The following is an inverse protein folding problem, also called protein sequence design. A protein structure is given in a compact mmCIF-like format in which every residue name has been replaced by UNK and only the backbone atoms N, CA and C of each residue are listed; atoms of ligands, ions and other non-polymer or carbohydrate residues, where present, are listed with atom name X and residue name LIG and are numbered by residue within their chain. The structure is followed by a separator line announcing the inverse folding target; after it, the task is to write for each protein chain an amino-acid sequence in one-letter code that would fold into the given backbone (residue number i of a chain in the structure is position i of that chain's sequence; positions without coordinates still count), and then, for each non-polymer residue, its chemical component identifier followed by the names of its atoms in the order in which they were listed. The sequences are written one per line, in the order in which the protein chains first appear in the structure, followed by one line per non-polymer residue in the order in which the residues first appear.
data_IF_426405118210
#
_entry.id   IF_426405118210
#
_cell.length_a   1.000
_cell.length_b   1.000
_cell.length_c   1.000
_cell.angle_alpha   90.00
_cell.angle_beta   90.00
_cell.angle_gamma   90.00
#
_symmetry.space_group_name_H-M   'P 1'
#
loop_
_entity.id
_entity.type
_entity.pdbx_description
1 polymer ?
#
# COMPACT_ATOMS: atom_id res chain seq x y z
N UNK A 1 -16.21 0.28 14.31
CA UNK A 1 -15.45 0.26 13.01
C UNK A 1 -13.95 -0.11 12.80
N UNK A 2 -13.70 -0.89 12.31
CA UNK A 2 -12.14 -1.68 12.70
C UNK A 2 -11.58 -0.65 11.40
N UNK A 3 -9.88 -0.62 11.74
CA UNK A 3 -9.06 -0.25 10.47
C UNK A 3 -8.50 -1.02 9.75
N UNK A 4 -8.14 -0.70 8.91
CA UNK A 4 -8.16 -1.25 7.19
C UNK A 4 -6.54 -0.46 7.02
N UNK A 5 -5.75 -1.77 7.53
CA UNK A 5 -4.30 -1.47 7.13
C UNK A 5 -3.72 -1.15 5.80
N UNK A 6 -3.21 -0.23 4.97
CA UNK A 6 -2.55 -0.69 3.77
C UNK A 6 -1.21 -0.86 3.73
N UNK A 7 -0.16 -1.80 2.98
CA UNK A 7 1.25 -1.75 3.21
C UNK A 7 1.38 -2.21 1.48
N UNK A 8 2.34 -1.56 0.78
CA UNK A 8 3.34 -1.50 0.10
C UNK A 8 4.67 -1.92 0.14
N UNK A 9 4.62 -3.09 -0.08
CA UNK A 9 5.95 -3.54 0.26
C UNK A 9 6.54 -3.86 -0.58
N UNK A 10 7.55 -2.31 -1.09
CA UNK A 10 7.82 -1.83 -2.27
C UNK A 10 9.53 -2.86 -2.21
N UNK A 11 10.62 -1.97 -2.91
CA UNK A 11 11.99 -2.99 -3.14
C UNK A 11 13.18 -1.84 -2.30
N UNK A 12 12.43 -0.39 -2.47
CA UNK A 12 13.32 -0.07 -1.52
C UNK A 12 12.81 0.75 -0.48
N UNK A 13 11.59 0.91 -0.46
CA UNK A 13 10.81 1.52 0.74
C UNK A 13 9.86 0.66 0.79
N UNK A 14 9.14 0.73 2.12
CA UNK A 14 7.97 -0.05 3.13
C UNK A 14 6.91 0.97 2.83
N UNK A 15 5.46 1.14 2.84
CA UNK A 15 4.84 2.68 2.93
C UNK A 15 3.49 1.62 3.61
N UNK A 16 2.83 2.46 5.15
CA UNK A 16 2.09 1.54 5.32
C UNK A 16 1.30 3.01 5.74
N UNK A 17 -0.02 2.43 5.54
CA UNK A 17 -0.97 3.79 5.85
C UNK A 17 -2.71 2.83 6.61
N UNK A 18 -2.92 3.41 7.33
CA UNK A 18 -4.31 3.16 8.30
C UNK A 18 -5.23 3.60 7.56
N UNK A 19 -6.97 3.30 7.42
CA UNK A 19 -8.05 3.73 7.33
C UNK A 19 -9.15 3.75 7.81
N UNK A 20 -9.53 4.43 8.85
CA UNK A 20 -10.82 3.82 9.52
C UNK A 20 -12.31 5.05 9.49
N UNK A 21 -13.22 4.57 9.11
CA UNK A 21 -14.06 5.33 8.50
C UNK A 21 -14.36 6.47 7.66
N UNK A 22 -13.62 6.11 5.98
CA UNK A 22 -13.05 6.65 5.49
C UNK A 22 -12.03 7.64 5.63
N UNK A 23 -11.12 7.48 7.06
CA UNK A 23 -10.74 8.90 7.14
C UNK A 23 -9.23 8.06 7.20
N UNK A 24 -8.13 8.95 6.63
CA UNK A 24 -7.04 8.44 6.29
C UNK A 24 -6.13 8.86 7.64
N UNK A 25 -5.13 7.81 8.26
CA UNK A 25 -4.76 7.57 9.51
C UNK A 25 -3.43 8.67 8.27
N UNK A 26 -2.09 9.36 9.26
CA UNK A 26 -0.79 9.62 8.74
C UNK A 26 0.02 8.41 8.06
N UNK A 27 0.38 8.50 6.57
CA UNK A 27 1.48 7.45 6.32
C UNK A 27 2.32 7.20 6.73
N UNK A 28 3.41 6.12 6.71
CA UNK A 28 4.69 6.49 7.58
C UNK A 28 5.64 5.45 6.13
N UNK A 29 6.44 5.74 6.35
CA UNK A 29 7.38 5.16 4.97
C UNK A 29 9.21 4.73 5.99
N UNK A 30 8.89 3.66 5.70
CA UNK A 30 10.50 2.93 6.47
C UNK A 30 11.33 2.27 4.86
N UNK A 31 12.45 2.75 5.20
CA UNK A 31 13.56 1.77 4.25
C UNK A 31 13.77 0.49 4.47
N UNK A 32 13.40 -0.32 3.22
CA UNK A 32 13.23 -1.76 2.72
C UNK A 32 14.39 -1.96 2.67
N UNK A 33 15.26 -2.97 3.31
CA UNK A 33 16.53 -4.17 3.76
C UNK A 33 16.11 -5.47 3.03
N UNK A 34 15.22 -5.85 4.12
CA UNK A 34 14.55 -7.17 3.56
C UNK A 34 13.20 -7.13 3.91
N UNK A 35 12.35 -7.55 2.68
CA UNK A 35 10.72 -7.19 2.43
C UNK A 35 9.94 -7.42 3.81
N UNK A 36 10.28 -9.13 4.63
CA UNK A 36 9.76 -9.25 5.56
C UNK A 36 10.30 -8.63 6.92
N UNK A 37 11.37 -8.85 7.14
CA UNK A 37 11.52 -7.30 8.21
C UNK A 37 11.06 -5.98 8.84
N UNK A 38 11.34 -5.52 7.18
CA UNK A 38 10.81 -4.40 6.90
C UNK A 38 8.86 -3.90 7.02
N UNK A 39 8.34 -5.37 6.53
CA UNK A 39 6.95 -5.71 6.69
C UNK A 39 6.81 -5.11 8.40
N UNK A 40 7.00 -6.04 9.20
CA UNK A 40 7.08 -6.78 10.54
C UNK A 40 7.27 -5.27 11.23
N UNK A 41 8.49 -5.34 10.81
CA UNK A 41 8.93 -3.90 11.40
C UNK A 41 8.00 -2.22 11.17
N UNK A 42 7.95 -2.24 10.28
CA UNK A 42 6.73 -0.77 9.64
C UNK A 42 5.10 -0.87 10.44
N UNK A 43 5.03 -2.57 10.12
CA UNK A 43 3.59 -2.50 10.88
C UNK A 43 3.53 -2.79 12.00
N UNK A 44 4.73 -2.58 13.09
CA UNK A 44 4.52 -2.77 14.80
C UNK A 44 4.74 -1.09 14.77
N UNK A 45 5.57 -0.41 14.15
CA UNK A 45 6.26 0.84 14.49
C UNK A 45 4.99 1.58 14.14
N UNK A 46 4.23 1.41 12.80
CA UNK A 46 3.10 1.94 12.52
C UNK A 46 2.06 1.70 13.58
N UNK A 47 1.39 0.87 14.16
CA UNK A 47 0.52 0.67 14.98
C UNK A 47 0.83 1.30 16.55
N UNK A 48 2.34 1.03 16.87
CA UNK A 48 2.68 1.67 18.54
C UNK A 48 2.54 2.89 18.09
N UNK A 49 2.93 4.15 16.90
CA UNK A 49 2.99 4.91 17.00
C UNK A 49 1.88 5.64 16.44
N UNK A 50 0.38 4.84 16.49
CA UNK A 50 -0.93 5.15 16.05
C UNK A 50 -1.80 4.87 17.12
N UNK A 51 -1.02 4.65 17.94
CA UNK A 51 -1.80 3.91 19.15
C UNK A 51 -3.09 2.51 18.67
N UNK A 52 -2.83 2.15 17.83
CA UNK A 52 -3.59 0.89 17.75
C UNK A 52 -3.02 -0.43 17.99
N UNK A 53 -4.40 -1.23 18.30
CA UNK A 53 -4.37 -2.46 19.08
C UNK A 53 -4.91 -3.43 17.79
N UNK A 54 -3.95 -4.63 18.00
CA UNK A 54 -4.69 -5.95 17.07
C UNK A 54 -6.10 -6.48 16.66
N UNK A 55 -7.03 -6.19 17.94
CA UNK A 55 -7.96 -5.92 17.72
C UNK A 55 -8.92 -5.29 17.30
N UNK A 56 -8.63 -3.82 17.02
CA UNK A 56 -9.07 -2.96 16.43
C UNK A 56 -8.41 -2.88 14.30
N UNK A 57 -7.70 -3.92 14.28
CA UNK A 57 -7.43 -3.99 12.75
C UNK A 57 -8.44 -4.94 12.30
N UNK A 58 -9.10 -4.32 11.61
CA UNK A 58 -10.12 -5.37 10.42
C UNK A 58 -9.55 -6.15 9.17
N UNK A 59 -8.49 -5.42 8.80
CA UNK A 59 -8.42 -5.89 7.85
C UNK A 59 -6.41 -5.40 7.30
N UNK A 60 -5.50 -6.50 6.38
CA UNK A 60 -4.67 -5.84 6.07
C UNK A 60 -4.16 -6.08 4.62
N UNK A 61 -4.43 -4.60 3.84
CA UNK A 61 -3.97 -5.13 2.43
C UNK A 61 -2.68 -4.99 2.02
N UNK A 62 -1.96 -5.93 1.27
CA UNK A 62 -0.62 -5.87 1.27
C UNK A 62 -0.67 -6.09 -0.57
N UNK A 63 0.58 -4.95 -1.02
CA UNK A 63 0.88 -4.69 -2.18
C UNK A 63 2.25 -5.06 -2.28
N UNK A 64 2.77 -4.53 -3.67
CA UNK A 64 4.17 -4.64 -4.25
C UNK A 64 5.18 -5.35 -4.02
N UNK A 65 5.93 -5.26 -5.00
CA UNK A 65 6.73 -6.30 -5.11
C UNK A 65 7.54 -7.65 -4.17
N UNK A 66 7.55 -6.87 -2.84
CA UNK A 66 7.89 -7.69 -1.75
C UNK A 66 6.72 -8.59 -0.55
N UNK A 67 5.77 -8.08 -1.38
CA UNK A 67 4.42 -8.82 -0.70
C UNK A 67 4.75 -10.62 -1.20
N UNK A 68 5.08 -10.57 -2.09
CA UNK A 68 5.66 -12.33 -2.66
C UNK A 68 6.21 -12.80 -1.66
N UNK A 69 7.33 -12.35 -0.64
CA UNK A 69 7.15 -13.19 -0.14
C UNK A 69 6.35 -13.33 1.46
N UNK A 70 5.37 -12.47 1.46
CA UNK A 70 4.63 -13.00 2.42
C UNK A 70 3.33 -14.29 2.27
N UNK A 71 3.30 -15.36 2.78
CA UNK A 71 2.65 -16.18 2.65
C UNK A 71 1.57 -16.50 3.66
N UNK A 72 1.97 -15.84 4.18
CA UNK A 72 0.86 -15.84 6.07
C UNK A 72 0.26 -14.67 6.35
N UNK A 73 -1.12 -15.06 7.11
CA UNK A 73 -1.73 -13.84 7.67
C UNK A 73 -0.63 -13.06 8.60
N UNK A 74 -0.66 -11.27 8.65
CA UNK A 74 0.06 -10.76 9.79
C UNK A 74 -0.50 -11.20 10.92
N UNK A 75 0.19 -12.05 12.33
CA UNK A 75 -0.45 -11.77 13.26
C UNK A 75 -1.74 -12.34 13.52
N UNK A 76 -2.09 -13.31 12.42
CA UNK A 76 -3.57 -13.66 12.52
C UNK A 76 -4.64 -13.12 11.91
N UNK A 77 -4.33 -11.70 11.80
CA UNK A 77 -5.23 -11.19 10.93
C UNK A 77 -6.11 -11.56 9.59
N UNK A 78 -7.27 -11.21 9.59
CA UNK A 78 -7.19 -10.95 8.13
C UNK A 78 -6.27 -10.33 7.09
N UNK A 79 -5.62 -10.91 5.97
CA UNK A 79 -4.60 -10.52 5.44
C UNK A 79 -4.76 -10.95 4.03
N UNK A 80 -5.03 -10.16 2.71
CA UNK A 80 -5.18 -9.91 1.35
C UNK A 80 -3.95 -9.42 0.54
N UNK A 81 -3.93 -10.07 -0.77
CA UNK A 81 -3.06 -9.26 -1.72
C UNK A 81 -3.78 -8.49 -2.64
N UNK A 82 -3.05 -7.43 -3.11
CA UNK A 82 -3.49 -6.64 -4.37
C UNK A 82 -2.58 -6.27 -5.28
N UNK A 83 -2.75 -6.07 -6.67
CA UNK A 83 -2.00 -5.22 -7.59
C UNK A 83 -1.84 -4.19 -7.26
N UNK A 84 -0.46 -3.69 -7.45
CA UNK A 84 0.06 -2.82 -7.50
C UNK A 84 -0.52 -1.89 -8.11
N UNK A 85 -0.82 -1.88 -9.49
CA UNK A 85 -1.14 -0.87 -10.11
C UNK A 85 -2.93 -1.03 -10.15
N UNK A 86 -3.37 -1.70 -9.28
CA UNK A 86 -4.83 -1.55 -9.11
C UNK A 86 -4.81 -0.71 -7.89
N UNK A 87 -4.04 -0.69 -7.02
CA UNK A 87 -3.92 -0.36 -6.14
C UNK A 87 -3.17 1.11 -5.85
N UNK A 88 -2.33 2.04 -7.21
CA UNK A 88 -2.33 2.78 -6.94
C UNK A 88 -3.24 3.79 -7.77
N UNK A 89 -4.02 2.98 -8.87
CA UNK A 89 -5.23 4.17 -9.26
C UNK A 89 -6.45 3.78 -8.75
N UNK A 90 -6.98 2.86 -7.88
CA UNK A 90 -7.72 3.25 -6.48
C UNK A 90 -7.87 4.42 -5.35
N UNK A 91 -5.99 4.56 -4.88
CA UNK A 91 -5.69 5.31 -4.24
C UNK A 91 -5.54 6.93 -4.61
N UNK A 92 -5.33 6.48 -5.80
CA UNK A 92 -5.19 7.82 -6.29
C UNK A 92 -6.50 8.52 -6.72
N UNK A 93 -7.40 7.77 -7.49
CA UNK A 93 -8.86 7.84 -7.72
C UNK A 93 -9.56 8.60 -6.28
N UNK A 94 -9.47 8.01 -5.30
CA UNK A 94 -9.89 8.52 -4.19
C UNK A 94 -9.11 9.42 -3.26
N UNK A 95 -7.84 9.96 -3.49
CA UNK A 95 -7.04 11.12 -2.72
C UNK A 95 -7.90 12.19 -3.71
N UNK A 96 -7.68 12.20 -4.58
CA UNK A 96 -7.99 12.73 -6.07
C UNK A 96 -9.15 13.65 -6.17
N UNK A 97 -10.44 12.73 -5.71
CA UNK A 97 -11.59 13.02 -6.12
C UNK A 97 -12.23 12.87 -7.45
N UNK A 98 -11.52 12.47 -8.90
CA UNK A 98 -11.47 12.50 -9.96
C UNK A 98 -11.95 11.28 -10.51
N UNK A 99 -12.41 11.40 -11.14
CA UNK A 99 -12.87 9.74 -12.10
C UNK A 99 -12.27 9.61 -13.07
N UNK A 100 -11.35 10.51 -13.85
CA UNK A 100 -10.91 10.18 -14.78
C UNK A 100 -9.24 10.89 -14.69
N UNK A 101 -8.08 10.16 -14.47
CA UNK A 101 -6.56 10.52 -14.75
C UNK A 101 -5.81 9.42 -14.80
N UNK A 102 -4.40 10.18 -15.00
CA UNK A 102 -3.60 9.68 -15.17
C UNK A 102 -2.63 9.08 -13.86
N UNK A 103 -1.83 7.85 -13.44
CA UNK A 103 -1.67 8.19 -12.23
C UNK A 103 -0.11 7.82 -12.51
N UNK A 104 1.21 8.58 -12.19
CA UNK A 104 2.50 8.44 -12.45
C UNK A 104 3.19 7.81 -10.82
N UNK A 105 3.20 6.91 -11.26
CA UNK A 105 3.96 6.41 -9.96
C UNK A 105 5.35 5.89 -10.03
N UNK A 106 6.38 6.73 -8.88
CA UNK A 106 8.04 7.20 -9.11
C UNK A 106 8.44 6.53 -8.34
N UNK A 107 8.62 5.36 -7.87
CA UNK A 107 9.22 4.36 -7.26
C UNK A 107 10.93 4.11 -7.90
N UNK A 108 11.08 2.78 -7.50
CA UNK A 108 12.61 1.99 -8.25
C UNK A 108 12.07 2.17 -9.80
N UNK A 109 11.67 1.39 -10.16
CA UNK A 109 10.70 2.00 -11.46
C UNK A 109 9.69 3.36 -11.68
N UNK A 110 9.00 3.70 -12.67
CA UNK A 110 8.15 4.40 -13.02
C UNK A 110 7.47 3.52 -13.79
N UNK A 111 5.89 3.65 -13.47
CA UNK A 111 4.74 3.04 -14.07
C UNK A 111 3.58 4.53 -14.43
N UNK A 112 3.21 3.73 -15.24
CA UNK A 112 1.32 4.97 -15.86
C UNK A 112 0.46 3.88 -15.72
N UNK A 113 -0.50 4.99 -14.68
CA UNK A 113 -1.60 4.12 -15.25
C UNK A 113 -3.16 4.63 -15.41
N UNK A 114 -3.41 4.08 -16.21
CA UNK A 114 -4.95 4.75 -16.84
C UNK A 114 -6.33 4.78 -15.75
N UNK A 115 -6.78 5.98 -15.18
CA UNK A 115 -8.22 5.72 -14.56
C UNK A 115 -9.31 6.26 -15.31
N UNK A 116 -10.39 5.49 -16.47
CA UNK A 116 -11.44 5.34 -16.29
C UNK A 116 -12.26 5.46 -15.91
N UNK A 117 -13.49 5.92 -14.90
CA UNK A 117 -15.08 5.88 -13.96
C UNK A 117 -14.38 4.31 -13.09
N UNK A 118 -14.53 2.98 -13.42
CA UNK A 118 -14.55 2.26 -12.55
C UNK A 118 -13.57 1.29 -13.33
N UNK A 119 -12.66 1.82 -14.49
CA UNK A 119 -12.05 0.90 -15.35
C UNK A 119 -10.27 1.36 -14.79
N UNK A 120 -9.06 0.69 -14.06
CA UNK A 120 -7.71 1.24 -13.80
C UNK A 120 -6.97 0.10 -15.08
N UNK A 121 -6.40 0.73 -15.27
CA UNK A 121 -5.44 0.38 -16.70
C UNK A 121 -3.91 -0.13 -16.64
N UNK A 122 -2.66 -0.66 -16.25
CA UNK A 122 -1.56 -0.53 -16.26
C UNK A 122 -1.42 -0.20 -17.98
N UNK A 123 -0.57 1.21 -18.52
CA UNK A 123 -0.74 1.58 -19.52
C UNK A 123 0.74 1.72 -20.19
N UNK A 124 2.00 1.63 -19.29
CA UNK A 124 3.16 1.52 -19.58
C UNK A 124 4.47 1.48 -17.73
N UNK A 125 5.25 1.79 -18.47
CA UNK A 125 6.38 2.16 -17.47
C UNK A 125 7.85 2.15 -17.89
N UNK A 126 9.03 2.66 -17.09
CA UNK A 126 10.09 2.63 -17.04
C UNK A 126 11.09 2.29 -16.34
N UNK A 127 12.21 1.72 -16.73
CA UNK A 127 12.73 1.17 -15.52
C UNK A 127 13.41 1.87 -15.02
N UNK A 128 13.57 3.56 -15.08
CA UNK A 128 13.96 4.52 -14.26
C UNK A 128 12.88 4.97 -13.54
N UNK A 129 13.20 5.41 -12.25
CA UNK A 129 12.65 5.68 -10.94
C UNK A 129 13.03 6.91 -10.19
N UNK A 130 12.91 7.32 -9.37
CA UNK A 130 12.89 8.61 -8.57
C UNK A 130 13.33 7.72 -7.30
N UNK A 131 13.88 6.72 -7.12
CA UNK A 131 14.05 6.02 -5.48
C UNK A 131 16.02 5.86 -5.60
#
# INVERSE_FOLDING_TARGET
MGVVIGIDVGGSTTKIIGVENKSIQSPMFVKATDPVTSLFGAFGKYIYDNGITLPEIEMVMLTGVGSAFIDQPLYGLPTAKTDEFLANGLGAKYTASLENLIVVSMGTGTSFVKVEGPHIQHIGGLGVGGG
#
